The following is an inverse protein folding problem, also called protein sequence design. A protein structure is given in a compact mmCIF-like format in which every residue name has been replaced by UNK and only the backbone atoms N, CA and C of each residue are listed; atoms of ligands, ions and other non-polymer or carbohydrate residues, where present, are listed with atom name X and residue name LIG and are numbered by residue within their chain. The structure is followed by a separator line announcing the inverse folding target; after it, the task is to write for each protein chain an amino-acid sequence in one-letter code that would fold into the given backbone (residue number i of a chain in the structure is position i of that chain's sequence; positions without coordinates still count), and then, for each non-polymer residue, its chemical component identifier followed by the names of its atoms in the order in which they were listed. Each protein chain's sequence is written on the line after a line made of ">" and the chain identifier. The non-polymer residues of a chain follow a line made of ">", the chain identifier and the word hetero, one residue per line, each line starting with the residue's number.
data_IF_413621433514
#
_entry.id   IF_413621433514
#
_cell.length_a   1.000
_cell.length_b   1.000
_cell.length_c   1.000
_cell.angle_alpha   90.00
_cell.angle_beta   90.00
_cell.angle_gamma   90.00
#
_symmetry.space_group_name_H-M   'P 1'
#
loop_
_entity.id
_entity.type
_entity.pdbx_description
1 polymer ?
#
# COMPACT_ATOMS: atom_id res chain seq x y z
N UNK A 1 0.47 -40.34 -9.32
CA UNK A 1 -1.10 -39.09 -9.53
C UNK A 1 -1.13 -38.77 -7.82
N UNK A 2 -0.34 -37.73 -7.70
CA UNK A 2 -0.59 -36.64 -6.35
C UNK A 2 -1.56 -36.08 -6.15
N UNK A 3 -2.32 -36.29 -5.04
CA UNK A 3 -4.01 -35.86 -5.07
C UNK A 3 -3.22 -34.44 -4.24
N UNK A 4 -3.27 -33.06 -5.45
CA UNK A 4 -3.37 -31.58 -4.99
C UNK A 4 -4.78 -31.42 -4.20
N UNK A 5 -4.46 -31.45 -2.67
CA UNK A 5 -5.54 -31.21 -1.82
C UNK A 5 -5.51 -29.63 -2.50
N UNK A 6 -6.60 -29.21 -3.26
CA UNK A 6 -7.43 -28.45 -3.06
C UNK A 6 -8.08 -28.01 -2.26
N UNK A 7 -7.09 -26.55 -1.39
CA UNK A 7 -7.44 -26.10 -0.32
C UNK A 7 -8.61 -24.95 -0.90
N UNK A 8 -9.60 -25.55 -0.37
CA UNK A 8 -10.60 -24.55 -0.79
C UNK A 8 -11.04 -23.21 0.54
N UNK A 9 -10.10 -21.86 -0.46
CA UNK A 9 -10.61 -20.74 -0.06
C UNK A 9 -11.68 -20.49 0.38
N UNK A 10 -12.44 -20.76 1.37
CA UNK A 10 -13.53 -20.39 1.89
C UNK A 10 -13.69 -19.22 1.74
N UNK A 11 -14.83 -18.94 0.80
CA UNK A 11 -16.37 -18.01 0.49
C UNK A 11 -15.79 -16.46 1.79
N UNK A 12 -14.82 -15.90 1.16
CA UNK A 12 -14.55 -14.32 2.53
C UNK A 12 -16.23 -14.07 2.84
N UNK A 13 -17.12 -13.96 2.46
CA UNK A 13 -18.64 -14.04 2.80
C UNK A 13 -19.18 -15.62 3.31
N UNK A 14 -19.50 -15.86 4.55
CA UNK A 14 -20.63 -16.67 5.16
C UNK A 14 -22.08 -16.19 5.37
N UNK A 15 -23.19 -16.12 4.80
CA UNK A 15 -24.32 -15.86 5.38
C UNK A 15 -25.15 -16.04 7.01
N UNK A 16 -24.39 -17.81 6.46
CA UNK A 16 -25.31 -18.38 7.68
C UNK A 16 -24.11 -18.93 8.75
N UNK A 17 -23.77 -17.78 8.80
CA UNK A 17 -22.44 -17.93 9.92
C UNK A 17 -22.96 -17.71 11.59
N UNK A 18 -22.16 -18.62 12.25
CA UNK A 18 -23.31 -19.00 13.53
C UNK A 18 -23.25 -17.66 14.22
N UNK A 19 -24.51 -17.55 14.75
CA UNK A 19 -24.68 -16.18 15.83
C UNK A 19 -23.76 -16.08 16.90
N UNK A 20 -23.27 -17.20 17.87
CA UNK A 20 -22.43 -16.71 18.73
C UNK A 20 -21.25 -16.55 18.04
N UNK A 21 -20.62 -16.97 17.23
CA UNK A 21 -19.07 -16.31 16.54
C UNK A 21 -19.43 -15.12 15.89
N UNK A 22 -20.50 -14.72 15.75
CA UNK A 22 -20.88 -12.88 15.30
C UNK A 22 -21.15 -12.50 16.10
N UNK A 23 -21.52 -13.10 17.72
CA UNK A 23 -21.65 -12.25 18.85
C UNK A 23 -20.28 -12.00 19.85
N UNK A 24 -19.29 -13.11 19.13
CA UNK A 24 -18.07 -13.10 20.12
C UNK A 24 -17.70 -11.88 18.95
N UNK A 25 -17.30 -11.75 18.08
CA UNK A 25 -16.80 -10.90 16.86
C UNK A 25 -17.16 -9.60 17.52
N UNK A 26 -18.40 -9.26 17.19
CA UNK A 26 -19.20 -7.50 17.41
C UNK A 26 -18.77 -7.32 19.06
N UNK A 27 -18.76 -8.17 19.92
CA UNK A 27 -18.43 -8.24 21.74
C UNK A 27 -16.61 -7.66 21.51
N UNK A 28 -15.61 -8.29 21.29
CA UNK A 28 -14.05 -7.70 20.81
C UNK A 28 -14.11 -6.33 20.19
N UNK A 29 -15.12 -6.29 19.10
CA UNK A 29 -14.70 -4.82 18.68
C UNK A 29 -15.17 -3.95 19.72
N UNK A 30 -16.45 -3.93 20.15
CA UNK A 30 -16.77 -3.30 21.56
C UNK A 30 -15.86 -2.95 22.52
N UNK A 31 -15.86 -4.25 23.02
CA UNK A 31 -14.63 -4.33 24.13
C UNK A 31 -12.89 -3.16 23.87
N UNK A 32 -12.57 -3.69 22.35
CA UNK A 32 -11.70 -3.20 22.00
C UNK A 32 -11.94 -1.00 21.99
N UNK A 33 -13.03 -0.93 21.41
CA UNK A 33 -13.50 0.32 21.37
C UNK A 33 -13.53 1.16 22.78
N UNK A 34 -13.96 0.71 23.72
CA UNK A 34 -14.11 0.81 25.31
C UNK A 34 -12.78 1.50 25.55
N UNK A 35 -11.35 0.17 24.89
CA UNK A 35 -10.11 0.95 25.79
C UNK A 35 -9.39 2.13 25.14
N UNK A 36 -10.52 2.56 24.16
CA UNK A 36 -10.03 3.80 23.71
C UNK A 36 -10.79 5.13 24.10
N UNK A 37 -11.91 5.00 24.95
CA UNK A 37 -12.33 5.75 26.13
C UNK A 37 -11.72 5.80 27.25
N UNK A 38 -11.26 7.26 27.44
CA UNK A 38 -10.47 7.92 28.40
C UNK A 38 -8.92 8.53 28.73
N UNK A 39 -8.27 8.23 27.27
CA UNK A 39 -7.04 8.66 27.19
C UNK A 39 -7.00 9.17 26.03
N UNK A 40 -6.52 10.66 25.95
CA UNK A 40 -5.75 11.38 24.98
C UNK A 40 -4.45 10.84 24.62
N UNK A 41 -3.81 10.14 25.32
CA UNK A 41 -2.71 9.88 24.67
C UNK A 41 -2.04 8.65 24.53
N UNK A 42 -1.63 7.59 23.86
CA UNK A 42 -1.51 6.28 23.76
C UNK A 42 -0.15 5.84 23.72
N UNK A 43 0.72 5.17 24.01
CA UNK A 43 2.06 4.48 23.42
C UNK A 43 2.20 4.09 22.03
N UNK A 44 3.29 4.49 21.94
CA UNK A 44 3.08 3.79 20.33
C UNK A 44 3.35 2.19 20.24
N UNK A 45 3.82 1.64 21.55
CA UNK A 45 3.62 0.22 21.21
C UNK A 45 2.20 -0.21 21.60
N UNK A 46 1.03 0.21 22.18
CA UNK A 46 0.16 0.30 22.01
C UNK A 46 -0.54 -0.24 21.32
N UNK A 47 -0.58 0.88 20.50
CA UNK A 47 -1.07 1.37 18.82
C UNK A 47 -0.58 0.15 18.10
N UNK A 48 0.67 -0.22 18.30
CA UNK A 48 0.88 -1.57 16.89
C UNK A 48 0.44 -2.59 17.89
N UNK A 49 0.30 -2.66 19.36
CA UNK A 49 -0.31 -3.88 19.78
C UNK A 49 -2.02 -3.72 19.22
N UNK A 50 -2.91 -2.60 19.14
CA UNK A 50 -3.98 -2.87 18.63
C UNK A 50 -4.00 -2.80 17.54
N UNK A 51 -3.19 -2.66 16.25
CA UNK A 51 -3.54 -3.05 15.36
C UNK A 51 -3.08 -4.44 14.86
N UNK A 52 -2.31 -5.39 15.77
CA UNK A 52 -2.24 -6.63 15.42
C UNK A 52 -3.78 -7.38 15.98
N UNK A 53 -4.13 -7.30 17.44
CA UNK A 53 -5.49 -7.55 17.48
C UNK A 53 -6.76 -7.13 17.12
N UNK A 54 -6.72 -5.68 16.15
CA UNK A 54 -7.92 -5.70 14.68
C UNK A 54 -7.57 -6.79 13.81
N UNK A 55 -5.84 -7.40 13.52
CA UNK A 55 -5.85 -8.37 12.33
C UNK A 55 -6.49 -9.34 12.74
N UNK A 56 -6.03 -9.92 13.97
CA UNK A 56 -6.46 -11.21 14.75
C UNK A 56 -8.01 -11.61 14.52
N UNK A 57 -8.30 -10.47 14.85
CA UNK A 57 -10.38 -10.22 14.91
C UNK A 57 -11.10 -9.99 13.58
N UNK A 58 -9.68 -10.04 12.81
CA UNK A 58 -10.67 -9.51 11.32
C UNK A 58 -10.85 -11.12 10.61
N UNK A 59 -9.63 -11.84 11.01
CA UNK A 59 -9.86 -13.48 10.45
C UNK A 59 -11.13 -13.97 10.77
N UNK A 60 -11.87 -13.75 11.74
CA UNK A 60 -13.14 -14.29 12.17
C UNK A 60 -14.15 -13.34 11.43
N UNK A 61 -13.88 -12.27 11.00
CA UNK A 61 -15.23 -11.19 10.28
C UNK A 61 -15.33 -12.10 9.01
N UNK A 62 -16.74 -12.67 8.76
CA UNK A 62 -17.21 -12.92 7.25
C UNK A 62 -18.72 -12.42 6.73
N UNK A 63 -19.12 -11.35 7.25
CA UNK A 63 -19.84 -10.37 7.35
C UNK A 63 -19.98 -9.25 7.13
N UNK A 64 -20.52 -8.14 5.58
CA UNK A 64 -20.38 -6.90 5.82
C UNK A 64 -20.60 -5.90 6.99
N UNK A 65 -21.62 -6.42 7.53
CA UNK A 65 -21.91 -5.98 9.27
C UNK A 65 -20.24 -5.82 10.13
N UNK A 66 -19.56 -6.46 10.43
CA UNK A 66 -19.08 -6.72 10.97
C UNK A 66 -17.65 -6.24 10.10
N UNK A 67 -17.11 -6.35 9.14
CA UNK A 67 -16.25 -5.38 8.27
C UNK A 67 -16.29 -4.03 8.17
N UNK A 68 -17.56 -3.30 8.12
CA UNK A 68 -18.18 -1.93 8.69
C UNK A 68 -17.31 -1.40 10.18
N UNK A 69 -17.43 -2.60 11.40
CA UNK A 69 -17.13 -1.98 12.60
C UNK A 69 -15.30 -2.48 12.75
N UNK A 70 -14.43 -3.14 12.00
CA UNK A 70 -13.56 -3.29 11.97
C UNK A 70 -12.51 -1.69 10.83
N UNK A 71 -13.48 -1.55 10.12
CA UNK A 71 -13.02 -0.49 9.66
C UNK A 71 -13.41 1.01 9.95
N UNK A 72 -14.29 1.18 11.27
CA UNK A 72 -14.08 1.80 12.41
C UNK A 72 -13.20 1.75 13.27
N UNK A 73 -12.45 0.88 13.64
CA UNK A 73 -11.60 0.29 14.55
C UNK A 73 -10.12 1.03 13.84
N UNK A 74 -10.03 0.33 12.90
CA UNK A 74 -8.65 0.81 12.31
C UNK A 74 -8.92 2.12 11.58
N UNK A 75 -9.51 2.99 11.73
CA UNK A 75 -9.70 4.38 11.53
C UNK A 75 -9.43 5.76 12.47
N UNK A 76 -10.38 4.82 13.77
CA UNK A 76 -9.79 5.48 15.13
C UNK A 76 -8.34 5.29 15.39
N UNK A 77 -7.55 3.48 15.15
CA UNK A 77 -6.35 3.61 15.64
C UNK A 77 -5.11 4.32 14.54
N UNK A 78 -5.29 4.66 13.03
CA UNK A 78 -4.79 5.48 12.34
C UNK A 78 -4.75 7.02 12.65
N UNK A 79 -6.12 7.25 13.31
CA UNK A 79 -6.18 8.63 13.58
C UNK A 79 -5.29 8.68 14.89
N UNK A 80 -5.68 8.05 15.71
CA UNK A 80 -4.86 8.69 17.17
C UNK A 80 -3.44 8.37 16.81
N UNK A 81 -2.72 7.09 15.84
CA UNK A 81 -1.61 7.39 15.70
C UNK A 81 -1.19 8.68 14.84
N UNK A 82 -1.67 8.90 14.09
CA UNK A 82 -1.48 10.43 13.19
C UNK A 82 -1.46 11.38 14.40
N UNK A 83 -2.24 11.63 15.19
CA UNK A 83 -2.28 12.86 16.11
C UNK A 83 -0.54 12.26 17.05
N UNK A 84 -0.33 10.92 17.40
CA UNK A 84 0.77 10.65 18.15
C UNK A 84 1.77 11.26 17.33
N UNK A 85 1.80 10.88 16.05
CA UNK A 85 2.97 10.91 14.77
C UNK A 85 3.26 12.48 15.06
N UNK A 86 1.92 13.26 15.06
CA UNK A 86 2.35 14.86 15.04
C UNK A 86 2.77 15.26 16.50
N UNK A 87 2.41 14.82 17.54
CA UNK A 87 2.78 14.78 18.94
C UNK A 87 4.57 14.91 18.81
N UNK A 88 5.05 13.71 18.06
CA UNK A 88 5.96 12.89 18.42
C UNK A 88 6.72 14.58 17.91
N UNK A 89 6.17 14.90 16.83
CA UNK A 89 6.81 15.46 16.06
C UNK A 89 7.33 16.92 16.38
N UNK A 90 6.20 17.43 17.60
CA UNK A 90 6.09 18.61 18.27
C UNK A 90 7.15 18.35 19.16
N UNK A 91 7.31 17.78 19.55
CA UNK A 91 8.18 17.46 20.67
C UNK A 91 10.08 17.33 20.66
N UNK A 92 10.17 17.33 19.59
CA UNK A 92 11.05 17.98 19.02
C UNK A 92 11.55 19.26 18.23
N UNK A 93 11.94 20.15 18.48
CA UNK A 93 11.71 20.82 17.93
C UNK A 93 12.56 21.26 16.67
N UNK A 94 12.17 21.36 15.58
CA UNK A 94 12.47 21.06 14.30
C UNK A 94 14.00 21.49 14.40
N UNK A 95 14.32 19.92 13.74
CA UNK A 95 15.97 19.80 14.11
C UNK A 95 16.73 21.36 13.58
N UNK A 96 17.25 21.99 15.17
CA UNK A 96 18.02 22.90 15.54
C UNK A 96 19.41 23.09 15.13
N UNK A 97 19.96 23.31 13.89
CA UNK A 97 21.10 23.14 13.11
C UNK A 97 22.26 23.94 14.15
N UNK A 98 22.06 25.27 14.94
CA UNK A 98 22.81 25.87 15.74
C UNK A 98 22.92 24.91 17.06
N UNK A 99 21.49 24.47 17.66
CA UNK A 99 21.97 23.50 19.15
C UNK A 99 22.83 21.88 18.34
N UNK A 100 22.60 21.46 17.29
CA UNK A 100 22.80 20.29 16.80
C UNK A 100 24.66 20.58 16.70
N UNK A 101 25.38 21.86 15.90
CA UNK A 101 26.36 22.32 15.76
C UNK A 101 26.88 22.89 16.94
N UNK A 102 26.48 23.39 18.01
CA UNK A 102 26.95 23.61 19.45
C UNK A 102 27.33 22.25 20.34
N UNK A 103 26.26 21.64 20.33
CA UNK A 103 26.64 20.25 20.99
C UNK A 103 27.91 19.89 20.34
N UNK A 104 27.91 19.21 18.65
CA UNK A 104 28.86 18.77 18.06
C UNK A 104 30.30 19.38 18.42
N UNK A 105 30.49 20.97 18.44
CA UNK A 105 31.79 21.50 19.14
C UNK A 105 32.26 21.14 20.10
N UNK A 106 31.50 21.26 20.75
CA UNK A 106 31.27 20.53 22.40
C UNK A 106 32.06 19.44 22.23
N UNK A 107 31.38 18.13 21.38
CA UNK A 107 31.66 17.05 21.54
C UNK A 107 33.14 16.74 21.33
N UNK A 108 33.63 17.47 19.67
CA UNK A 108 34.74 17.82 19.28
C UNK A 108 35.55 17.92 20.31
N UNK A 109 35.79 18.93 21.19
CA UNK A 109 36.68 19.67 22.28
C UNK A 109 36.79 21.57 22.30
N UNK A 110 35.93 21.66 21.50
CA UNK A 110 35.91 23.20 21.08
C UNK A 110 35.23 24.39 22.26
N UNK A 111 34.92 23.05 23.13
CA UNK A 111 34.27 23.92 24.37
C UNK A 111 35.03 23.49 25.03
N UNK A 112 36.39 23.42 25.41
CA UNK A 112 36.63 22.47 26.73
C UNK A 112 36.28 23.75 27.72
N UNK A 113 34.82 23.46 28.63
CA UNK A 113 34.73 23.39 29.98
C UNK A 113 35.76 23.08 30.52
N UNK A 114 36.61 24.04 31.09
CA UNK A 114 37.86 23.70 31.98
C UNK A 114 37.36 23.07 33.00
N UNK A 115 37.45 21.55 33.40
CA UNK A 115 37.79 21.22 34.87
C UNK A 115 38.98 22.13 35.37
N UNK A 116 38.97 23.73 35.88
CA UNK A 116 39.71 24.62 36.03
C UNK A 116 40.10 24.21 36.96
N UNK A 117 41.76 23.99 36.95
CA UNK A 117 43.19 23.96 37.59
C UNK A 117 43.01 25.56 38.23
N UNK A 118 42.98 25.97 39.05
CA UNK A 118 43.00 27.33 39.39
C UNK A 118 44.33 28.08 39.14
N UNK A 119 45.29 26.92 38.76
CA UNK A 119 46.62 27.74 38.67
C UNK A 119 47.31 27.60 37.56
N UNK A 120 46.69 28.13 36.54
CA UNK A 120 47.15 28.75 34.92
C UNK A 120 46.88 29.56 34.78
N UNK A 121 47.30 31.10 34.66
CA UNK A 121 47.34 32.41 34.31
C UNK A 121 46.43 32.67 33.05
N UNK A 122 45.88 33.80 33.22
CA UNK A 122 45.01 34.33 32.27
C UNK A 122 45.79 34.77 31.01
N UNK A 123 45.93 34.06 29.78
CA UNK A 123 46.46 34.57 28.45
C UNK A 123 45.11 34.47 27.90
N UNK A 124 45.07 35.53 27.55
CA UNK A 124 43.42 36.03 25.85
C UNK A 124 44.52 34.60 24.56
N UNK A 125 44.44 33.41 24.61
CA UNK A 125 44.21 32.85 23.33
C UNK A 125 43.27 31.94 23.40
N UNK A 126 42.95 32.73 21.69
CA UNK A 126 41.66 32.84 20.78
C UNK A 126 41.41 31.52 20.66
N UNK A 127 39.95 30.99 21.28
CA UNK A 127 39.60 29.79 21.25
C UNK A 127 39.46 28.87 19.98
N UNK A 128 40.48 28.47 19.49
CA UNK A 128 40.62 27.36 18.50
C UNK A 128 41.62 26.51 18.47
N UNK A 129 41.44 25.52 20.01
CA UNK A 129 41.94 24.16 19.74
C UNK A 129 41.68 23.86 18.64
N UNK A 130 42.39 22.83 17.85
CA UNK A 130 41.91 21.85 16.36
C UNK A 130 40.99 21.40 16.69
N UNK A 131 39.97 21.20 16.34
CA UNK A 131 38.67 20.20 16.53
C UNK A 131 38.95 18.93 16.15
N UNK A 132 38.84 17.94 17.09
CA UNK A 132 38.63 16.42 16.88
C UNK A 132 37.90 15.82 15.87
N UNK A 133 38.33 15.85 14.86
CA UNK A 133 37.06 15.66 13.52
C UNK A 133 37.56 13.67 14.12
N UNK A 134 38.30 13.21 13.86
CA UNK A 134 38.57 11.44 14.39
C UNK A 134 37.47 11.17 15.71
N UNK A 135 37.12 11.97 16.44
CA UNK A 135 35.98 11.65 17.39
C UNK A 135 34.97 11.17 16.99
N UNK A 136 34.52 11.91 16.06
CA UNK A 136 32.88 12.25 15.35
C UNK A 136 33.45 11.00 14.63
N UNK A 137 34.11 11.24 13.24
CA UNK A 137 34.35 9.66 12.11
C UNK A 137 34.21 8.60 12.60
N UNK A 138 35.07 7.99 14.25
CA UNK A 138 34.53 6.71 14.64
C UNK A 138 33.10 6.74 14.99
N UNK A 139 32.47 7.13 15.21
CA UNK A 139 30.94 7.54 15.52
C UNK A 139 29.73 7.44 14.63
N UNK A 140 30.15 8.55 13.66
CA UNK A 140 29.43 8.16 12.16
C UNK A 140 29.59 6.86 11.77
N UNK A 141 31.11 6.33 11.42
CA UNK A 141 31.36 4.92 11.29
C UNK A 141 30.43 3.91 11.57
N UNK A 142 29.99 3.89 12.86
CA UNK A 142 29.37 2.99 13.59
C UNK A 142 28.36 2.84 13.47
N UNK A 143 27.58 3.91 13.04
CA UNK A 143 26.29 4.34 12.73
C UNK A 143 25.64 4.14 10.82
N UNK A 144 26.88 4.53 9.78
CA UNK A 144 27.01 4.70 8.72
C UNK A 144 27.97 3.89 8.00
N UNK A 145 27.41 3.21 7.30
CA UNK A 145 28.53 1.95 6.65
C UNK A 145 28.79 2.45 4.80
N UNK A 146 27.65 3.36 4.56
CA UNK A 146 27.52 3.66 2.94
C UNK A 146 27.72 5.56 3.31
N UNK A 147 29.46 5.52 2.68
CA UNK A 147 29.79 7.45 2.57
C UNK A 147 28.15 8.15 2.12
N UNK A 148 28.19 9.10 2.40
CA UNK A 148 26.88 10.31 2.22
C UNK A 148 27.37 10.98 0.89
N UNK A 149 26.62 10.07 -0.14
CA UNK A 149 27.06 10.87 -1.19
C UNK A 149 26.08 11.89 -1.40
N UNK A 150 25.92 13.40 -1.63
CA UNK A 150 25.98 14.33 -1.61
C UNK A 150 25.18 14.62 -3.22
N UNK A 151 23.67 13.72 -3.19
CA UNK A 151 22.79 13.34 -4.48
C UNK A 151 22.72 14.52 -5.22
N UNK A 152 22.95 15.74 -5.34
CA UNK A 152 22.91 17.17 -5.65
C UNK A 152 24.12 18.04 -5.46
N UNK A 153 25.42 17.83 -5.98
CA UNK A 153 26.32 18.81 -6.49
C UNK A 153 25.06 19.43 -7.64
N UNK A 154 24.38 20.56 -7.30
CA UNK A 154 23.97 21.87 -7.94
C UNK A 154 25.40 22.10 -8.09
N UNK A 155 25.56 22.80 -9.53
CA UNK A 155 26.91 23.28 -9.85
C UNK A 155 26.78 24.58 -9.08
N UNK A 156 27.94 25.56 -9.33
CA UNK A 156 28.36 26.95 -8.60
C UNK A 156 27.12 27.51 -7.70
N UNK A 157 27.44 27.62 -6.85
CA UNK A 157 26.13 27.91 -5.27
C UNK A 157 25.75 29.19 -5.69
N UNK A 158 26.14 30.22 -6.78
CA UNK A 158 24.51 30.99 -7.19
C UNK A 158 23.61 30.56 -7.70
N UNK A 159 23.27 29.26 -8.28
CA UNK A 159 21.97 28.73 -8.59
C UNK A 159 20.73 28.63 -7.73
N UNK A 160 20.24 30.24 -7.64
CA UNK A 160 19.27 29.88 -6.27
C UNK A 160 18.02 28.94 -7.11
N UNK A 161 17.70 27.75 -6.30
CA UNK A 161 17.02 26.92 -6.16
C UNK A 161 15.28 27.52 -6.95
N UNK A 162 14.66 27.65 -7.83
CA UNK A 162 13.57 28.41 -8.18
C UNK A 162 12.42 27.85 -7.42
N UNK A 163 12.38 28.67 -6.54
CA UNK A 163 10.93 28.09 -5.56
C UNK A 163 9.87 28.03 -6.68
N UNK A 164 9.43 26.81 -6.54
CA UNK A 164 8.05 26.32 -6.98
C UNK A 164 6.65 26.95 -6.59
N UNK A 165 6.13 28.07 -7.03
CA UNK A 165 4.70 28.41 -6.11
C UNK A 165 3.88 27.60 -5.94
N UNK A 166 3.25 26.77 -4.42
CA UNK A 166 2.45 25.74 -5.11
C UNK A 166 0.93 26.58 -5.53
N UNK A 167 0.91 26.08 -6.22
CA UNK A 167 0.09 26.45 -6.89
C UNK A 167 -1.70 26.19 -6.01
N UNK A 168 -1.95 26.42 -5.14
CA UNK A 168 -3.06 25.75 -4.63
C UNK A 168 -4.35 25.96 -5.57
N UNK A 169 -4.74 24.99 -6.30
CA UNK A 169 -5.71 24.85 -6.79
C UNK A 169 -7.08 25.05 -6.45
N UNK A 170 -7.77 26.40 -6.32
CA UNK A 170 -8.96 26.68 -6.19
C UNK A 170 -9.88 25.37 -5.72
N UNK A 171 -10.67 25.11 -4.76
CA UNK A 171 -11.63 24.12 -5.28
C UNK A 171 -13.02 24.62 -5.74
N UNK A 172 -13.04 24.58 -6.92
CA UNK A 172 -14.47 25.08 -7.40
C UNK A 172 -15.06 24.47 -6.60
N UNK A 173 -15.98 25.97 -5.83
CA UNK A 173 -17.27 25.79 -5.11
C UNK A 173 -18.56 25.12 -6.42
N UNK A 174 -18.95 24.35 -6.52
CA UNK A 174 -20.35 24.15 -7.31
C UNK A 174 -21.00 24.84 -7.12
N UNK A 175 -21.67 26.11 -7.66
CA UNK A 175 -22.76 26.39 -7.32
C UNK A 175 -24.15 25.68 -7.68
N UNK A 176 -24.64 25.61 -6.63
CA UNK A 176 -26.20 24.53 -6.41
C UNK A 176 -27.40 24.86 -7.54
N UNK A 177 -27.21 26.24 -8.21
CA UNK A 177 -27.43 26.75 -8.88
C UNK A 177 -27.60 25.97 -10.62
N UNK A 178 -26.20 25.14 -10.66
CA UNK A 178 -26.28 24.42 -11.99
C UNK A 178 -26.74 23.09 -11.42
N UNK A 179 -27.32 22.73 -10.56
CA UNK A 179 -27.95 21.35 -10.33
C UNK A 179 -28.97 21.08 -11.06
N UNK A 180 -28.90 20.77 -12.11
CA UNK A 180 -30.25 20.31 -13.16
C UNK A 180 -30.06 18.54 -12.51
N UNK A 181 -31.15 18.44 -11.48
CA UNK A 181 -31.91 16.95 -11.76
C UNK A 181 -32.52 16.33 -12.86
N UNK A 182 -31.63 15.00 -12.84
CA UNK A 182 -31.80 14.22 -14.55
C UNK A 182 -33.60 14.01 -14.67
N UNK A 183 -34.11 14.30 -14.99
CA UNK A 183 -35.88 14.29 -15.68
C UNK A 183 -36.46 12.97 -15.38
N UNK A 184 -36.82 12.49 -14.04
CA UNK A 184 -37.64 11.29 -14.29
C UNK A 184 -38.42 10.85 -15.75
N UNK A 185 -37.87 10.03 -16.41
CA UNK A 185 -38.75 8.98 -17.49
C UNK A 185 -39.80 8.54 -17.12
N UNK A 186 -41.03 8.73 -17.12
CA UNK A 186 -42.52 7.84 -16.46
C UNK A 186 -42.45 6.65 -17.66
N UNK A 187 -43.10 5.85 -17.63
CA UNK A 187 -43.67 4.67 -18.54
C UNK A 187 -43.96 5.43 -19.67
N UNK A 188 -44.90 6.38 -19.45
CA UNK A 188 -45.80 6.89 -20.89
C UNK A 188 -44.61 7.61 -21.72
N UNK A 189 -43.33 8.20 -21.25
CA UNK A 189 -42.40 8.91 -22.36
C UNK A 189 -41.68 7.46 -23.08
N UNK A 190 -41.71 6.79 -22.40
CA UNK A 190 -41.22 5.77 -23.23
C UNK A 190 -42.10 5.34 -24.43
N UNK A 191 -41.76 5.55 -25.77
CA UNK A 191 -42.07 5.41 -26.85
C UNK A 191 -41.91 4.03 -26.85
N UNK A 192 -42.12 3.05 -27.04
CA UNK A 192 -42.04 1.41 -27.03
C UNK A 192 -41.34 1.51 -28.71
N UNK A 193 -40.90 1.59 -28.87
CA UNK A 193 -39.53 1.49 -30.69
C UNK A 193 -40.13 0.05 -30.38
N UNK A 194 -40.66 -1.19 -31.38
CA UNK A 194 -40.44 -1.85 -31.39
C UNK A 194 -38.80 -2.36 -31.05
N UNK A 195 -38.58 -3.03 -30.71
CA UNK A 195 -37.42 -4.08 -30.48
C UNK A 195 -36.07 -3.98 -31.10
N UNK A 196 -35.47 -2.89 -31.28
CA UNK A 196 -34.60 -2.69 -32.30
C UNK A 196 -33.54 -3.92 -31.87
N UNK A 197 -33.17 -4.63 -30.59
CA UNK A 197 -32.63 -5.70 -30.30
C UNK A 197 -32.78 -6.42 -30.78
N UNK A 198 -34.09 -7.44 -31.52
CA UNK A 198 -34.51 -8.15 -32.35
C UNK A 198 -34.39 -8.06 -33.68
N UNK A 199 -34.61 -6.87 -34.58
CA UNK A 199 -34.09 -6.67 -35.43
C UNK A 199 -32.36 -6.53 -35.72
N UNK A 200 -31.88 -5.97 -34.75
CA UNK A 200 -30.21 -6.61 -35.04
C UNK A 200 -29.81 -8.11 -34.93
N UNK A 201 -30.65 -8.81 -33.98
CA UNK A 201 -30.41 -10.27 -33.51
C UNK A 201 -30.88 -11.12 -35.20
N UNK A 202 -31.60 -10.58 -35.48
CA UNK A 202 -32.53 -11.16 -37.28
C UNK A 202 -30.92 -10.70 -38.16
N UNK A 203 -30.85 -9.49 -37.68
CA UNK A 203 -29.52 -9.64 -39.33
C UNK A 203 -28.54 -10.25 -38.90
N UNK A 204 -28.18 -10.10 -37.57
CA UNK A 204 -26.69 -11.07 -37.59
C UNK A 204 -26.74 -13.04 -37.70
N UNK A 205 -28.39 -13.29 -36.88
CA UNK A 205 -28.53 -14.36 -37.57
C UNK A 205 -28.53 -14.56 -39.37
N UNK A 206 -29.13 -13.90 -39.51
CA UNK A 206 -28.77 -13.89 -41.27
C UNK A 206 -27.65 -13.85 -41.63
N UNK A 207 -26.29 -13.16 -41.49
CA UNK A 207 -25.14 -12.94 -41.48
C UNK A 207 -24.36 -13.99 -41.44
N UNK A 208 -24.82 -14.85 -40.39
CA UNK A 208 -24.38 -16.26 -39.63
C UNK A 208 -25.00 -17.19 -40.71
N UNK A 209 -26.06 -17.53 -40.95
CA UNK A 209 -26.46 -18.40 -42.10
C UNK A 209 -25.73 -18.45 -43.57
N UNK A 210 -25.50 -16.91 -44.02
CA UNK A 210 -24.70 -16.79 -45.07
C UNK A 210 -23.22 -17.25 -45.32
N UNK A 211 -22.77 -17.72 -43.84
CA UNK A 211 -21.15 -17.60 -43.91
C UNK A 211 -21.53 -19.28 -43.26
N UNK A 212 -21.35 -20.06 -44.42
CA UNK A 212 -20.92 -21.69 -43.55
C UNK A 212 -20.10 -21.50 -42.69
N UNK A 213 -20.07 -22.60 -41.35
CA UNK A 213 -18.96 -22.68 -40.40
C UNK A 213 -18.17 -22.91 -40.71
N UNK A 214 -16.76 -22.73 -40.87
CA UNK A 214 -15.63 -23.45 -40.89
C UNK A 214 -15.39 -24.74 -40.94
N UNK A 215 -15.27 -25.97 -41.91
CA UNK A 215 -14.89 -27.14 -41.61
C UNK A 215 -13.58 -27.01 -40.43
N UNK A 216 -13.84 -27.55 -39.35
CA UNK A 216 -12.50 -27.86 -38.63
C UNK A 216 -12.64 -29.19 -38.07
N UNK A 217 -13.80 -30.09 -38.30
CA UNK A 217 -13.56 -31.10 -37.61
C UNK A 217 -14.39 -32.09 -38.22
N UNK A 218 -13.54 -32.70 -39.33
CA UNK A 218 -14.02 -33.80 -40.62
C UNK A 218 -13.34 -35.17 -39.35
N UNK A 219 -14.15 -35.87 -38.72
CA UNK A 219 -13.56 -36.84 -37.77
C UNK A 219 -13.65 -38.25 -38.98
N UNK A 220 -12.64 -38.70 -39.59
CA UNK A 220 -12.84 -39.64 -40.31
C UNK A 220 -13.23 -41.04 -39.74
N UNK A 221 -14.17 -41.60 -39.65
CA UNK A 221 -14.39 -43.45 -38.89
C UNK A 221 -13.73 -44.43 -40.45
N UNK A 222 -13.53 -45.55 -40.17
CA UNK A 222 -13.25 -46.05 -41.27
C UNK A 222 -11.44 -46.63 -41.81
N UNK A 223 -10.95 -47.55 -40.67
CA UNK A 223 -9.53 -48.71 -41.51
C UNK A 223 -10.66 -49.64 -42.08
N UNK A 224 -11.00 -50.07 -43.00
CA UNK A 224 -11.12 -50.82 -43.03
C UNK A 224 -10.03 -52.00 -43.49
N UNK A 225 -10.09 -52.87 -43.21
CA UNK A 225 -8.88 -53.97 -43.50
C UNK A 225 -9.44 -55.04 -44.53
N UNK A 226 -8.54 -55.08 -45.67
CA UNK A 226 -8.86 -56.02 -46.50
C UNK A 226 -7.78 -56.07 -47.51
N UNK A 227 -6.85 -57.45 -46.97
CA UNK A 227 -6.13 -58.01 -48.11
C UNK A 227 -5.55 -57.91 -49.53
N UNK A 228 -4.04 -58.33 -49.79
CA UNK A 228 -3.80 -58.70 -51.26
C UNK A 228 -2.05 -58.68 -50.80
N UNK A 229 -1.25 -59.63 -50.48
CA UNK A 229 -0.48 -60.43 -51.79
C UNK A 229 0.34 -60.16 -52.33
N UNK A 230 1.63 -60.92 -52.40
CA UNK A 230 2.86 -60.64 -53.03
C UNK A 230 3.95 -60.23 -52.99
N UNK A 231 4.97 -59.91 -52.78
CA UNK A 231 5.74 -61.49 -53.07
C UNK A 231 7.26 -60.47 -52.59
N UNK A 232 8.60 -61.76 -52.26
CA UNK A 232 9.34 -62.20 -52.06
C UNK A 232 10.56 -60.75 -52.22
N UNK A 233 11.46 -60.75 -51.26
CA UNK A 233 13.24 -60.69 -51.04
C UNK A 233 13.33 -60.00 -49.78
N UNK A 234 13.97 -61.12 -49.15
CA UNK A 234 15.09 -61.42 -49.12
C UNK A 234 16.21 -60.07 -48.43
N UNK A 235 16.52 -60.51 -47.23
CA UNK A 235 17.91 -60.94 -46.26
C UNK A 235 18.67 -58.73 -45.99
N UNK A 236 19.50 -59.25 -45.03
CA UNK A 236 19.48 -58.74 -43.60
C UNK A 236 20.47 -57.54 -43.33
N UNK A 237 20.43 -57.26 -42.07
CA UNK A 237 21.57 -56.86 -41.35
C UNK A 237 22.74 -55.48 -41.66
N UNK A 238 22.54 -54.51 -40.69
CA UNK A 238 24.28 -54.67 -40.23
C UNK A 238 24.00 -53.48 -39.17
N UNK A 239 24.82 -54.03 -37.54
CA UNK A 239 25.97 -53.64 -36.47
C UNK A 239 24.98 -52.39 -36.04
#
# INVERSE_FOLDING_TARGET
>A
MSDVEMEHGGLAYDPDQDPDEKRRVRKGYRDFDKKFEGSTQYSTEWLMEGVKQSDEMFRHVKNPGEATLDSNILVRLTTTAHQNARNLKSGSGAFDVDDFVSRLVTFMGGRKIEKRNPNFSDDDSDDESPLEWEKIGRKALAKSRRVPVVGFMLGPLSVEQKKRAAVKRAKLEKNKADERKPQELKEEDISRSENETTKNVSIVSLSFASRSPPEVFSTHPDRQTSRGRGGDKLVPFCH
#
